data_IF_564974676900
#
_entry.id   IF_564974676900
#
_cell.length_a   1.000
_cell.length_b   1.000
_cell.length_c   1.000
_cell.angle_alpha   90.00
_cell.angle_beta   90.00
_cell.angle_gamma   90.00
#
_symmetry.space_group_name_H-M   'P 1'
#
loop_
_entity.id
_entity.type
_entity.pdbx_description
1 polymer ?
#
# COMPACT_ATOMS: atom_id res chain seq x y z
N UNK A 1 18.25 10.69 33.66
CA UNK A 1 17.84 11.60 33.45
C UNK A 1 19.08 12.51 31.97
N UNK A 2 20.23 12.77 32.31
CA UNK A 2 21.45 12.93 30.87
C UNK A 2 21.37 11.52 30.14
N UNK A 3 21.02 10.33 30.46
CA UNK A 3 20.88 9.38 29.18
C UNK A 3 19.18 9.54 28.33
N UNK A 4 18.45 9.90 29.11
CA UNK A 4 17.20 10.35 28.61
C UNK A 4 17.33 11.59 27.75
N UNK A 5 17.75 12.48 28.10
CA UNK A 5 18.03 13.70 26.88
C UNK A 5 18.89 13.23 26.09
N UNK A 6 19.87 12.60 26.06
CA UNK A 6 21.04 11.93 24.80
C UNK A 6 20.14 11.41 24.14
N UNK A 7 18.92 10.10 24.14
CA UNK A 7 17.96 9.25 23.51
C UNK A 7 17.28 10.80 22.87
N UNK A 8 16.81 11.16 23.43
CA UNK A 8 15.80 12.75 22.44
C UNK A 8 16.46 13.59 21.59
N UNK A 9 17.63 14.21 22.08
CA UNK A 9 18.29 14.93 21.39
C UNK A 9 19.10 13.99 19.93
N UNK A 10 19.24 12.45 20.21
CA UNK A 10 19.46 11.74 19.16
C UNK A 10 18.82 11.98 17.72
N UNK A 11 17.36 11.45 18.51
CA UNK A 11 16.18 11.27 17.37
C UNK A 11 15.82 12.31 17.01
N UNK A 12 15.73 13.44 17.42
CA UNK A 12 15.53 14.73 17.05
C UNK A 12 17.06 15.18 15.77
N UNK A 13 18.02 14.60 15.91
CA UNK A 13 18.90 14.90 15.03
C UNK A 13 18.93 14.10 13.82
N UNK A 14 18.80 12.75 14.07
CA UNK A 14 18.21 11.82 12.96
C UNK A 14 17.21 12.16 11.55
N UNK A 15 16.20 12.75 12.50
CA UNK A 15 14.76 12.96 12.06
C UNK A 15 14.77 14.06 11.00
N UNK A 16 15.92 15.38 11.51
CA UNK A 16 16.12 16.47 10.98
C UNK A 16 16.95 16.38 9.48
N UNK A 17 18.10 15.17 9.48
CA UNK A 17 19.01 14.90 8.97
C UNK A 17 18.62 14.07 7.69
N UNK A 18 17.40 13.08 7.98
CA UNK A 18 16.33 12.29 6.94
C UNK A 18 15.80 13.38 6.08
N UNK A 19 14.84 14.42 7.05
CA UNK A 19 14.41 15.10 6.13
C UNK A 19 15.09 15.64 4.96
N UNK A 20 16.30 16.71 5.73
CA UNK A 20 16.98 17.27 5.07
C UNK A 20 17.77 16.03 3.29
N UNK A 21 18.06 15.19 3.74
CA UNK A 21 18.14 14.44 2.86
C UNK A 21 17.08 14.07 1.68
N UNK A 22 16.40 13.75 2.31
CA UNK A 22 14.66 14.07 1.47
C UNK A 22 14.38 15.02 0.57
N UNK A 23 14.98 16.18 1.27
CA UNK A 23 14.35 17.47 0.49
C UNK A 23 15.58 17.79 -0.50
N UNK A 24 16.95 17.56 -0.48
CA UNK A 24 17.85 17.50 -1.37
C UNK A 24 17.46 16.49 -2.51
N UNK A 25 16.53 15.67 -2.40
CA UNK A 25 15.69 14.81 -3.37
C UNK A 25 17.18 13.48 -3.52
N UNK A 26 18.10 13.58 -2.75
CA UNK A 26 18.77 12.30 -2.49
C UNK A 26 17.93 11.03 -2.46
N UNK A 27 17.03 10.54 -1.92
CA UNK A 27 16.32 9.92 -1.48
C UNK A 27 14.84 9.82 -1.96
N UNK A 28 14.73 9.23 -2.96
CA UNK A 28 13.30 9.21 -3.82
C UNK A 28 12.18 8.85 -2.84
N UNK A 29 11.41 9.92 -2.33
CA UNK A 29 10.47 9.51 -1.33
C UNK A 29 9.84 7.81 -1.16
N UNK A 30 9.83 7.13 -2.30
CA UNK A 30 9.11 5.87 -2.12
C UNK A 30 10.18 4.84 -1.77
N UNK A 31 11.58 5.22 -1.47
CA UNK A 31 12.11 3.98 -0.81
C UNK A 31 11.77 4.03 0.63
N UNK A 32 11.70 4.46 1.54
CA UNK A 32 11.64 4.89 2.97
C UNK A 32 9.70 4.06 2.96
N UNK A 33 8.69 4.24 2.40
CA UNK A 33 7.96 3.87 2.41
C UNK A 33 8.06 2.03 2.17
N UNK A 34 9.19 1.27 1.12
CA UNK A 34 8.92 0.10 1.19
C UNK A 34 9.73 -0.61 2.52
N UNK A 35 10.77 0.26 2.89
CA UNK A 35 11.22 -0.20 4.40
C UNK A 35 10.70 0.13 5.84
N UNK A 36 9.99 0.83 6.00
CA UNK A 36 9.19 1.08 7.06
C UNK A 36 7.62 0.67 6.89
N UNK A 37 7.16 0.51 5.73
CA UNK A 37 5.64 -0.33 6.24
C UNK A 37 5.97 -1.26 6.62
N UNK A 38 6.66 -2.02 6.65
CA UNK A 38 5.97 -3.21 7.48
C UNK A 38 6.37 -3.16 9.02
N UNK A 39 7.45 -2.19 9.52
CA UNK A 39 7.78 -1.84 10.74
C UNK A 39 6.63 -1.16 11.67
N UNK A 40 6.29 -0.12 10.91
CA UNK A 40 4.76 0.94 11.32
C UNK A 40 3.65 0.73 11.39
N UNK A 41 2.97 -0.33 10.34
CA UNK A 41 1.97 -1.17 10.62
C UNK A 41 2.14 -2.88 11.26
N UNK A 42 2.95 -3.34 11.70
CA UNK A 42 3.03 -4.23 12.72
C UNK A 42 2.98 -4.11 13.96
N UNK A 43 2.18 -3.31 14.87
CA UNK A 43 2.12 -3.06 15.64
C UNK A 43 0.69 -2.54 16.46
N UNK A 44 -0.58 -3.42 16.18
CA UNK A 44 -1.77 -3.10 16.78
C UNK A 44 -2.66 -2.51 16.68
N UNK A 45 -3.66 -2.63 15.76
CA UNK A 45 -4.75 -1.71 15.64
C UNK A 45 -5.83 -2.15 14.77
N UNK A 46 -6.61 -3.14 14.54
CA UNK A 46 -7.65 -3.79 13.81
C UNK A 46 -8.19 -2.39 12.81
N UNK A 47 -8.54 -3.44 11.38
CA UNK A 47 -9.52 -3.28 10.28
C UNK A 47 -9.97 -1.98 9.79
N UNK A 48 -9.47 -1.85 8.43
CA UNK A 48 -10.15 -1.16 7.44
C UNK A 48 -9.86 -1.68 6.32
N UNK A 49 -10.58 -2.63 5.78
CA UNK A 49 -10.98 -3.05 4.33
C UNK A 49 -11.84 -2.13 3.56
N UNK A 50 -10.66 -1.19 2.69
CA UNK A 50 -10.56 -0.62 1.39
C UNK A 50 -11.81 -1.81 0.64
N UNK A 51 -13.07 -1.46 0.77
CA UNK A 51 -14.09 -1.98 -0.27
C UNK A 51 -14.25 -1.02 -1.21
N UNK A 52 -14.19 -1.72 -1.96
CA UNK A 52 -15.06 -2.24 -2.98
C UNK A 52 -15.86 -1.26 -3.46
N UNK A 53 -15.89 -0.30 -4.47
CA UNK A 53 -17.18 0.09 -5.52
C UNK A 53 -17.73 -1.54 -6.08
N UNK A 54 -18.70 -1.53 -5.85
CA UNK A 54 -19.76 -2.59 -6.03
C UNK A 54 -19.65 -2.96 -7.45
N UNK A 55 -18.56 -3.65 -7.48
CA UNK A 55 -18.86 -4.79 -9.13
C UNK A 55 -19.82 -5.88 -8.71
N UNK A 56 -20.77 -5.91 -9.21
CA UNK A 56 -21.95 -7.02 -9.59
C UNK A 56 -21.06 -7.83 -10.07
N UNK A 57 -20.89 -8.84 -9.75
CA UNK A 57 -20.17 -10.09 -10.05
C UNK A 57 -21.13 -10.97 -11.00
N UNK A 58 -20.83 -10.32 -12.54
CA UNK A 58 -21.16 -11.06 -13.59
C UNK A 58 -20.77 -12.22 -13.84
N UNK A 59 -21.07 -13.63 -14.20
CA UNK A 59 -20.73 -14.65 -13.85
C UNK A 59 -20.52 -14.95 -16.02
N UNK A 60 -19.98 -15.54 -16.34
CA UNK A 60 -19.68 -15.86 -17.70
C UNK A 60 -20.68 -16.32 -18.26
N UNK A 61 -21.97 -16.33 -18.94
CA UNK A 61 -22.65 -17.03 -19.64
C UNK A 61 -22.49 -17.90 -20.11
N UNK A 62 -21.37 -18.28 -20.77
CA UNK A 62 -20.88 -19.45 -21.25
C UNK A 62 -20.59 -20.65 -20.55
N UNK A 63 -19.70 -19.74 -19.45
CA UNK A 63 -18.79 -21.31 -18.81
C UNK A 63 -18.94 -20.48 -17.53
N UNK A 64 -20.30 -19.91 -16.62
CA UNK A 64 -20.40 -20.07 -15.61
C UNK A 64 -18.94 -19.19 -14.60
N UNK A 65 -17.82 -18.80 -15.38
CA UNK A 65 -16.46 -18.10 -14.70
C UNK A 65 -17.10 -16.53 -13.93
N UNK A 66 -16.67 -16.56 -12.74
CA UNK A 66 -16.80 -15.36 -11.97
C UNK A 66 -16.07 -14.35 -12.84
N UNK A 67 -17.14 -13.41 -13.46
CA UNK A 67 -16.12 -11.88 -13.99
C UNK A 67 -16.34 -10.75 -12.97
N UNK A 68 -14.78 -9.79 -13.16
CA UNK A 68 -14.41 -8.78 -12.51
C UNK A 68 -15.78 -7.70 -12.86
N UNK A 69 -16.17 -7.90 -13.82
CA UNK A 69 -16.90 -7.02 -15.12
C UNK A 69 -16.03 -5.73 -15.70
N UNK A 70 -15.00 -5.48 -15.44
CA UNK A 70 -14.11 -4.65 -16.49
C UNK A 70 -14.31 -5.51 -18.35
N UNK A 71 -13.91 -6.53 -17.95
CA UNK A 71 -13.12 -7.43 -18.97
C UNK A 71 -14.01 -7.75 -20.24
N UNK A 72 -13.32 -7.45 -21.42
CA UNK A 72 -14.13 -7.49 -22.82
C UNK A 72 -14.08 -8.62 -23.63
N UNK A 73 -14.03 -9.80 -22.92
CA UNK A 73 -13.18 -11.42 -23.23
C UNK A 73 -13.28 -11.60 -22.06
N UNK A 74 -13.99 -13.16 -21.72
CA UNK A 74 -13.79 -13.80 -20.82
C UNK A 74 -12.32 -14.35 -20.65
N UNK A 75 -11.72 -14.78 -19.79
CA UNK A 75 -10.65 -15.17 -19.60
C UNK A 75 -10.37 -16.75 -19.68
N UNK A 76 -11.65 -17.39 -19.38
CA UNK A 76 -11.58 -19.05 -19.50
C UNK A 76 -12.29 -19.63 -21.11
N UNK A 77 -13.05 -19.45 -21.52
CA UNK A 77 -13.77 -19.27 -22.61
C UNK A 77 -13.55 -18.39 -23.91
N UNK A 78 -12.60 -17.22 -23.82
CA UNK A 78 -12.73 -16.09 -25.08
C UNK A 78 -13.84 -15.65 -25.26
N UNK A 79 -15.39 -15.63 -24.83
CA UNK A 79 -16.44 -15.48 -25.19
C UNK A 79 -16.06 -13.80 -25.21
N UNK A 80 -16.86 -13.03 -26.32
CA UNK A 80 -16.82 -11.38 -26.02
C UNK A 80 -18.36 -10.80 -25.50
N UNK A 81 -17.69 -10.65 -24.13
CA UNK A 81 -18.59 -9.97 -23.18
C UNK A 81 -19.46 -8.65 -23.52
N UNK A 82 -18.82 -7.41 -24.11
CA UNK A 82 -18.85 -6.36 -24.57
C UNK A 82 -18.68 -6.20 -26.27
#
# INVERSE_FOLDING_TARGET
MRVAILFMVITILVSIVIAILVLLKLIPFGFFFVVFLPFVFGGGGSKKIESEGIYERKFCPNCGFPLVGYENFCPRCGVKLR
#
